data_IF_662378899438
#
_entry.id   IF_662378899438
#
_cell.length_a   1.000
_cell.length_b   1.000
_cell.length_c   1.000
_cell.angle_alpha   90.00
_cell.angle_beta   90.00
_cell.angle_gamma   90.00
#
_symmetry.space_group_name_H-M   'P 1'
#
loop_
_entity.id
_entity.type
_entity.pdbx_description
1 polymer ?
#
# COMPACT_ATOMS: atom_id res chain seq x y z
N UNK A 1 -6.95 19.87 7.12
CA UNK A 1 -7.56 19.06 5.97
C UNK A 1 -7.72 19.91 4.95
N UNK A 2 -6.99 19.89 4.00
CA UNK A 2 -6.80 20.67 2.93
C UNK A 2 -7.81 20.96 2.19
N UNK A 3 -8.62 22.21 1.68
CA UNK A 3 -9.51 22.49 0.96
C UNK A 3 -9.09 22.54 -0.72
N UNK A 4 -9.97 22.42 -1.74
CA UNK A 4 -10.21 22.37 -2.69
C UNK A 4 -9.15 23.60 -3.33
N UNK A 5 -9.40 24.66 -2.58
CA UNK A 5 -8.48 25.94 -3.15
C UNK A 5 -7.04 26.02 -2.68
N UNK A 6 -6.76 24.83 -2.00
CA UNK A 6 -4.76 25.16 -1.75
C UNK A 6 -4.76 23.73 -2.38
N UNK A 7 -5.11 23.27 -3.44
CA UNK A 7 -5.07 22.46 -3.89
C UNK A 7 -3.67 22.24 -5.20
N UNK A 8 -3.42 23.27 -5.27
CA UNK A 8 -2.29 23.61 -5.82
C UNK A 8 -0.98 24.11 -5.44
N UNK A 9 -1.10 24.62 -4.25
CA UNK A 9 0.12 24.91 -3.15
C UNK A 9 0.46 23.61 -2.71
N UNK A 10 -0.66 22.24 -2.00
CA UNK A 10 -0.13 21.88 -1.97
C UNK A 10 1.13 20.57 -2.73
N UNK A 11 0.03 20.59 -4.19
CA UNK A 11 0.89 19.38 -5.72
C UNK A 11 2.45 20.69 -5.28
N UNK A 12 2.17 22.00 -4.83
CA UNK A 12 3.82 22.98 -5.12
C UNK A 12 4.36 22.29 -4.25
N UNK A 13 4.21 22.39 -2.93
CA UNK A 13 4.72 21.83 -1.87
C UNK A 13 5.30 20.29 -1.47
N UNK A 14 4.35 19.50 -2.13
CA UNK A 14 4.93 18.06 -2.85
C UNK A 14 6.04 18.17 -3.45
N UNK A 15 5.86 18.33 -5.02
CA UNK A 15 7.00 18.71 -5.95
C UNK A 15 8.31 19.07 -5.23
N UNK A 16 7.95 20.72 -4.78
CA UNK A 16 9.37 20.72 -3.82
C UNK A 16 10.15 20.09 -2.88
N UNK A 17 9.49 19.49 -2.08
CA UNK A 17 9.75 18.71 -1.40
C UNK A 17 10.53 17.43 -1.83
N UNK A 18 9.64 16.84 -2.53
CA UNK A 18 10.66 15.44 -3.52
C UNK A 18 11.45 15.55 -4.63
N UNK A 19 11.68 16.82 -4.70
CA UNK A 19 12.39 17.04 -5.64
C UNK A 19 12.55 16.29 -6.87
N UNK A 20 11.26 15.97 -7.51
CA UNK A 20 11.50 15.08 -8.39
C UNK A 20 11.49 13.38 -8.16
N UNK A 21 11.81 13.19 -7.18
CA UNK A 21 11.95 11.77 -6.96
C UNK A 21 10.11 10.98 -6.61
N UNK A 22 9.44 10.51 -7.00
CA UNK A 22 8.60 9.15 -7.18
C UNK A 22 8.27 7.57 -6.95
N UNK A 23 7.46 7.74 -6.12
CA UNK A 23 7.45 5.93 -5.67
C UNK A 23 6.87 5.62 -6.99
N UNK A 24 7.62 4.24 -7.19
CA UNK A 24 7.03 3.27 -8.59
C UNK A 24 5.79 3.23 -8.35
N UNK A 25 4.71 3.17 -9.46
CA UNK A 25 3.20 2.52 -9.63
C UNK A 25 3.11 1.30 -8.56
N UNK A 26 1.68 1.63 -7.78
CA UNK A 26 1.41 0.64 -6.82
C UNK A 26 1.39 -0.98 -7.33
N UNK A 27 0.81 -1.21 -8.48
CA UNK A 27 0.87 -2.14 -9.33
C UNK A 27 2.16 -2.92 -9.64
N UNK A 28 3.09 -1.86 -9.50
CA UNK A 28 4.84 -2.80 -10.10
C UNK A 28 5.03 -3.02 -8.71
N UNK A 29 5.00 -2.30 -7.50
CA UNK A 29 5.56 -3.08 -6.42
C UNK A 29 5.18 -4.10 -5.98
N UNK A 30 3.72 -3.78 -6.18
CA UNK A 30 2.52 -4.99 -5.84
C UNK A 30 3.21 -6.43 -6.48
N UNK A 31 3.48 -6.38 -7.56
CA UNK A 31 4.04 -7.41 -8.70
C UNK A 31 5.52 -7.65 -8.42
N UNK A 32 6.44 -7.27 -7.87
CA UNK A 32 7.49 -7.56 -7.59
C UNK A 32 7.45 -8.38 -6.04
N UNK A 33 6.84 -7.76 -5.45
CA UNK A 33 6.52 -8.60 -3.86
C UNK A 33 6.07 -9.77 -4.48
N UNK A 34 4.77 -9.74 -5.02
CA UNK A 34 4.17 -10.62 -5.53
C UNK A 34 4.86 -12.08 -5.70
N UNK A 35 6.12 -11.99 -6.73
CA UNK A 35 6.79 -12.34 -7.59
C UNK A 35 8.07 -13.00 -6.66
N UNK A 36 8.48 -12.02 -5.46
CA UNK A 36 9.21 -12.74 -4.89
C UNK A 36 8.50 -13.69 -3.67
N UNK A 37 8.01 -13.82 -3.21
CA UNK A 37 6.62 -14.41 -2.66
C UNK A 37 6.54 -15.83 -3.34
N UNK A 38 6.17 -15.84 -4.65
CA UNK A 38 5.64 -16.82 -5.42
C UNK A 38 7.42 -17.19 -5.89
N UNK A 39 8.37 -16.77 -6.38
CA UNK A 39 9.69 -17.80 -6.03
C UNK A 39 9.93 -18.38 -4.97
N UNK A 40 9.69 -17.81 -3.76
CA UNK A 40 10.20 -18.45 -1.95
C UNK A 40 9.24 -19.36 -1.96
N UNK A 41 7.92 -19.80 -2.38
CA UNK A 41 6.87 -20.38 -2.45
C UNK A 41 7.35 -21.86 -4.07
N UNK A 42 7.79 -21.66 -4.41
CA UNK A 42 8.08 -22.60 -5.05
C UNK A 42 9.22 -23.26 -5.15
N UNK A 43 10.12 -22.84 -4.33
CA UNK A 43 11.63 -23.49 -4.34
C UNK A 43 11.57 -23.59 -2.16
N UNK A 44 10.28 -23.60 -1.75
CA UNK A 44 10.08 -24.22 -0.40
C UNK A 44 10.88 -23.28 0.52
N UNK A 45 11.11 -21.94 0.14
CA UNK A 45 12.01 -21.12 0.80
C UNK A 45 11.29 -20.50 1.86
N UNK A 46 11.78 -19.34 2.55
CA UNK A 46 11.39 -18.33 3.32
C UNK A 46 10.17 -18.42 3.19
N UNK A 47 9.36 -17.87 4.13
CA UNK A 47 7.91 -17.50 3.83
C UNK A 47 8.21 -15.75 3.96
N UNK A 48 9.11 -15.63 4.79
CA UNK A 48 9.50 -13.70 5.04
C UNK A 48 10.43 -13.39 3.73
N UNK A 49 9.77 -12.44 3.10
CA UNK A 49 10.57 -11.98 2.17
C UNK A 49 11.47 -10.12 2.07
N UNK A 50 12.39 -10.76 2.02
CA UNK A 50 12.86 -8.77 2.15
C UNK A 50 12.27 -8.05 1.44
N UNK A 51 12.47 -6.92 1.63
CA UNK A 51 12.03 -5.82 0.62
C UNK A 51 13.08 -4.62 0.56
N UNK A 52 13.09 -4.43 -0.50
CA UNK A 52 14.76 -3.38 -1.70
C UNK A 52 13.61 -2.02 -1.82
N UNK A 53 14.75 -1.44 -1.64
CA UNK A 53 14.61 0.35 -2.04
C UNK A 53 14.19 0.10 -3.10
N UNK A 54 15.09 -0.62 -4.41
CA UNK A 54 14.59 -0.90 -5.91
C UNK A 54 13.30 -1.35 -5.99
N UNK A 55 12.86 -1.76 -5.43
CA UNK A 55 11.04 -2.48 -5.54
C UNK A 55 10.17 -1.12 -5.57
N UNK A 56 10.44 -0.16 -5.12
CA UNK A 56 9.67 1.01 -4.47
C UNK A 56 10.35 2.50 -5.47
N UNK A 57 11.88 2.62 -5.88
CA UNK A 57 12.21 3.57 -6.33
C UNK A 57 12.93 2.83 -7.63
N UNK A 58 12.72 3.62 -8.98
CA UNK A 58 13.34 3.46 -9.90
C UNK A 58 14.98 3.59 -9.98
N UNK A 59 15.51 4.72 -9.26
CA UNK A 59 16.63 5.61 -9.24
C UNK A 59 16.96 5.43 -7.58
N UNK A 60 18.28 5.70 -7.06
CA UNK A 60 18.77 5.57 -6.04
C UNK A 60 18.00 6.92 -5.26
N UNK A 61 17.38 6.92 -4.10
CA UNK A 61 17.32 8.18 -3.86
C UNK A 61 18.25 8.90 -2.75
N UNK A 62 19.01 8.27 -2.55
CA UNK A 62 19.89 8.40 -1.90
C UNK A 62 21.07 9.39 -2.64
N UNK A 63 20.78 9.50 -3.55
CA UNK A 63 21.55 10.15 -4.72
C UNK A 63 21.65 11.99 -5.22
N UNK A 64 22.30 12.76 -5.02
CA UNK A 64 22.21 14.20 -4.91
C UNK A 64 21.26 14.39 -6.32
N UNK A 65 20.25 15.32 -6.24
CA UNK A 65 19.52 15.97 -7.10
C UNK A 65 20.26 16.61 -8.60
N UNK A 66 19.65 16.28 -9.45
CA UNK A 66 19.86 16.49 -10.58
C UNK A 66 19.99 18.51 -10.41
N UNK A 67 20.74 19.11 -11.50
CA UNK A 67 20.62 20.25 -12.04
C UNK A 67 19.22 21.05 -12.22
N UNK A 68 18.24 20.13 -13.04
CA UNK A 68 17.28 19.73 -13.26
C UNK A 68 16.17 19.03 -12.94
N UNK A 69 14.73 19.48 -12.72
CA UNK A 69 13.74 18.34 -12.93
C UNK A 69 12.69 18.92 -13.86
N UNK A 70 11.94 17.63 -14.38
CA UNK A 70 10.71 18.07 -15.46
C UNK A 70 9.80 18.29 -14.51
N UNK A 71 9.11 19.26 -14.39
CA UNK A 71 7.59 19.50 -13.89
C UNK A 71 6.73 18.60 -14.88
N UNK A 72 5.40 17.73 -14.62
CA UNK A 72 4.48 17.51 -15.77
C UNK A 72 2.98 17.84 -14.86
N UNK A 73 2.20 18.74 -15.61
CA UNK A 73 0.92 18.67 -15.00
C UNK A 73 0.02 16.84 -14.55
N UNK A 74 -0.30 16.79 -13.37
CA UNK A 74 -0.96 15.58 -13.17
C UNK A 74 -2.00 15.37 -14.15
N UNK A 75 -2.35 14.31 -14.73
CA UNK A 75 -3.28 13.87 -15.26
C UNK A 75 -4.12 13.05 -14.52
N UNK A 76 -5.15 13.61 -14.07
CA UNK A 76 -6.22 13.70 -12.79
C UNK A 76 -7.48 12.35 -13.69
N UNK A 77 -7.10 11.64 -14.63
CA UNK A 77 -8.04 10.88 -15.03
C UNK A 77 -10.28 11.45 -14.52
N UNK A 78 -10.62 10.52 -15.01
CA UNK A 78 -12.14 11.26 -14.43
C UNK A 78 -12.49 11.05 -13.09
N UNK A 79 -12.18 11.86 -12.32
CA UNK A 79 -12.37 12.76 -10.96
C UNK A 79 -13.71 11.99 -10.36
N UNK A 80 -14.88 11.74 -10.43
CA UNK A 80 -16.15 12.17 -10.97
C UNK A 80 -16.43 10.37 -10.70
N UNK A 81 -15.82 9.55 -11.66
CA UNK A 81 -15.63 8.13 -11.53
C UNK A 81 -15.01 7.36 -10.44
N UNK A 82 -13.96 8.22 -9.79
CA UNK A 82 -12.75 7.87 -8.91
C UNK A 82 -13.92 8.57 -7.37
N UNK A 83 -14.50 9.19 -7.01
CA UNK A 83 -15.02 9.85 -6.26
C UNK A 83 -16.27 8.89 -6.06
N UNK A 84 -16.92 8.40 -7.00
CA UNK A 84 -18.61 7.41 -7.01
C UNK A 84 -17.53 6.30 -6.53
N UNK A 85 -16.61 5.62 -7.40
CA UNK A 85 -16.17 4.54 -6.67
C UNK A 85 -15.79 3.97 -5.17
N UNK A 86 -14.96 5.28 -4.90
CA UNK A 86 -14.86 5.84 -3.20
C UNK A 86 -15.93 5.02 -2.63
N UNK A 87 -16.96 6.00 -2.98
CA UNK A 87 -18.29 6.04 -2.42
C UNK A 87 -18.69 4.59 -2.56
N UNK A 88 -19.28 4.15 -3.40
CA UNK A 88 -19.73 2.48 -3.27
C UNK A 88 -18.54 1.66 -2.74
N UNK A 89 -17.69 2.27 -2.76
CA UNK A 89 -16.42 0.74 -1.86
C UNK A 89 -16.83 0.79 -0.48
N UNK A 90 -16.69 2.23 0.14
CA UNK A 90 -17.51 2.49 1.73
C UNK A 90 -18.40 1.98 2.01
N UNK A 91 -19.68 2.00 0.95
CA UNK A 91 -21.01 1.63 1.43
C UNK A 91 -20.96 -0.06 1.49
N UNK A 92 -19.95 -0.47 0.22
CA UNK A 92 -20.05 -2.22 0.25
C UNK A 92 -19.49 -2.56 1.91
N UNK A 93 -18.47 -1.55 2.78
CA UNK A 93 -17.14 -2.03 3.69
C UNK A 93 -18.50 -1.74 4.53
N UNK A 94 -19.25 -0.76 4.83
CA UNK A 94 -19.80 -0.71 5.79
C UNK A 94 -21.39 -1.43 5.94
N UNK A 95 -21.43 -2.26 5.28
CA UNK A 95 -22.48 -3.20 4.91
C UNK A 95 -22.03 -4.23 6.06
N UNK A 96 -20.96 -4.41 5.94
CA UNK A 96 -19.91 -5.63 6.55
C UNK A 96 -20.32 -5.48 7.81
N UNK A 97 -20.41 -4.60 8.17
CA UNK A 97 -20.42 -4.37 9.76
C UNK A 97 -21.28 -4.64 11.00
N UNK A 98 -22.69 -5.18 10.41
CA UNK A 98 -23.78 -6.52 11.14
C UNK A 98 -22.71 -7.51 11.28
N UNK A 99 -22.46 -7.89 9.96
CA UNK A 99 -22.01 -9.47 10.68
C UNK A 99 -20.51 -9.35 11.34
N UNK A 100 -19.56 -8.55 10.86
CA UNK A 100 -18.20 -8.27 11.85
C UNK A 100 -18.65 -7.96 12.89
N UNK A 101 -19.73 -7.50 13.53
CA UNK A 101 -19.99 -7.25 14.58
C UNK A 101 -20.34 -8.24 15.53
N UNK A 102 -20.98 -9.01 14.70
CA UNK A 102 -21.31 -10.62 15.07
C UNK A 102 -20.79 -11.77 15.45
N UNK A 103 -19.05 -11.59 14.46
CA UNK A 103 -18.29 -12.09 14.51
C UNK A 103 -17.64 -12.32 16.25
N UNK A 104 -16.87 -13.91 16.23
CA UNK A 104 -16.47 -14.36 17.31
C UNK A 104 -14.86 -14.42 17.11
N UNK A 105 -14.18 -14.03 15.64
CA UNK A 105 -12.80 -14.61 15.58
C UNK A 105 -12.42 -13.27 16.08
N UNK A 106 -10.25 -14.17 16.28
CA UNK A 106 -9.70 -13.54 16.96
C UNK A 106 -8.91 -12.38 15.49
N UNK A 107 -8.41 -11.93 16.06
CA UNK A 107 -7.45 -10.82 15.35
C UNK A 107 -6.68 -11.69 14.36
N UNK A 108 -5.82 -12.89 14.43
CA UNK A 108 -4.97 -13.54 13.64
C UNK A 108 -6.08 -14.03 12.35
N UNK A 109 -7.27 -14.62 13.29
CA UNK A 109 -8.43 -15.37 12.40
C UNK A 109 -8.75 -14.47 11.05
N UNK A 110 -9.02 -13.30 11.50
CA UNK A 110 -9.16 -12.38 10.77
C UNK A 110 -8.31 -11.67 10.22
N UNK A 111 -7.02 -11.64 9.55
CA UNK A 111 -5.76 -11.48 8.89
C UNK A 111 -6.04 -12.81 8.26
N UNK A 112 -5.94 -13.93 8.46
CA UNK A 112 -6.08 -15.33 7.42
C UNK A 112 -7.43 -14.43 6.34
N UNK A 113 -8.73 -14.52 7.07
CA UNK A 113 -9.75 -14.83 6.46
C UNK A 113 -9.55 -13.33 5.31
N UNK A 114 -9.01 -11.98 5.68
CA UNK A 114 -8.76 -11.12 4.33
C UNK A 114 -7.86 -11.51 3.81
N UNK A 115 -6.51 -12.55 3.72
CA UNK A 115 -5.32 -12.50 2.95
C UNK A 115 -6.17 -13.62 1.93
N UNK A 116 -7.07 -14.91 2.71
CA UNK A 116 -7.54 -15.73 1.44
C UNK A 116 -8.41 -14.88 0.58
N UNK A 117 -9.56 -13.98 1.62
CA UNK A 117 -10.26 -13.29 0.31
C UNK A 117 -9.79 -12.67 -0.40
N UNK A 118 -8.55 -11.56 -0.51
CA UNK A 118 -8.10 -11.19 -1.36
C UNK A 118 -7.32 -12.35 -2.55
N UNK A 119 -6.73 -13.18 -2.40
CA UNK A 119 -6.25 -14.44 -2.85
C UNK A 119 -7.42 -14.89 -3.70
N UNK A 120 -9.04 -14.91 -3.16
CA UNK A 120 -9.72 -15.52 -3.60
C UNK A 120 -10.35 -14.45 -5.04
N UNK A 121 -10.59 -12.60 -4.88
CA UNK A 121 -10.91 -11.87 -5.24
C UNK A 121 -9.83 -12.16 -6.71
N UNK A 122 -8.26 -12.38 -6.81
CA UNK A 122 -7.37 -12.00 -7.64
C UNK A 122 -7.95 -13.16 -8.60
N UNK A 123 -7.82 -14.94 -8.04
CA UNK A 123 -9.07 -15.63 -9.28
C UNK A 123 -9.94 -15.22 -9.60
N UNK A 124 -10.94 -14.79 -9.32
CA UNK A 124 -12.40 -14.62 -9.41
C UNK A 124 -12.19 -13.51 -10.95
N UNK A 125 -10.95 -11.95 -10.33
CA UNK A 125 -11.11 -11.05 -11.26
C UNK A 125 -10.00 -11.75 -12.58
N UNK A 126 -9.42 -12.80 -12.76
CA UNK A 126 -8.41 -13.17 -13.75
C UNK A 126 -9.41 -14.24 -14.46
N UNK A 127 -10.44 -15.06 -13.73
CA UNK A 127 -11.53 -15.58 -14.94
C UNK A 127 -12.97 -14.63 -15.86
N UNK A 128 -12.64 -13.46 -14.73
CA UNK A 128 -13.80 -12.37 -15.03
C UNK A 128 -13.02 -12.13 -16.91
N UNK A 129 -11.84 -11.18 -16.31
CA UNK A 129 -10.97 -11.23 -17.44
C UNK A 129 -11.08 -12.37 -18.77
N UNK A 130 -10.75 -13.72 -18.47
CA UNK A 130 -10.31 -14.88 -19.91
C UNK A 130 -12.22 -14.64 -20.06
N UNK A 131 -12.91 -14.59 -19.49
CA UNK A 131 -14.20 -14.57 -19.74
C UNK A 131 -14.61 -13.73 -20.23
N UNK A 132 -14.08 -12.22 -20.78
CA UNK A 132 -14.40 -10.96 -21.52
C UNK A 132 -13.44 -11.16 -23.02
N UNK A 133 -12.27 -11.65 -22.59
CA UNK A 133 -11.55 -12.29 -23.90
C UNK A 133 -12.06 -13.55 -24.54
N UNK A 134 -12.82 -14.25 -23.78
CA UNK A 134 -13.23 -15.23 -24.75
C UNK A 134 -14.81 -14.65 -25.37
N UNK A 135 -15.37 -13.98 -24.96
CA UNK A 135 -16.95 -13.35 -26.08
C UNK A 135 -16.11 -12.43 -26.72
N UNK A 136 -14.87 -11.99 -26.45
CA UNK A 136 -14.57 -10.64 -27.78
C UNK A 136 -14.55 -9.83 -27.48
N UNK A 137 -15.26 -8.92 -25.83
CA UNK A 137 -15.07 -7.79 -25.44
C UNK A 137 -13.94 -7.17 -24.93
N UNK A 138 -12.81 -7.04 -26.41
CA UNK A 138 -11.68 -6.22 -26.07
C UNK A 138 -12.03 -5.19 -25.29
N UNK A 139 -13.27 -4.53 -24.91
CA UNK A 139 -13.17 -3.20 -24.03
C UNK A 139 -13.31 -3.69 -22.55
N UNK A 140 -13.69 -4.61 -22.30
CA UNK A 140 -13.80 -5.28 -21.04
C UNK A 140 -12.49 -6.00 -20.46
N UNK A 141 -12.12 -6.40 -21.30
CA UNK A 141 -10.56 -6.78 -21.15
C UNK A 141 -9.61 -5.65 -20.78
N UNK A 142 -9.92 -4.64 -21.86
CA UNK A 142 -9.20 -3.45 -21.56
C UNK A 142 -9.26 -2.96 -20.48
N UNK A 143 -10.15 -2.79 -19.60
CA UNK A 143 -10.66 -2.16 -18.69
C UNK A 143 -10.09 -2.72 -17.55
N UNK A 144 -9.70 -4.47 -17.77
CA UNK A 144 -10.16 -5.14 -16.45
C UNK A 144 -9.22 -4.37 -15.49
N UNK A 145 -9.28 -4.63 -14.14
CA UNK A 145 -8.32 -3.63 -12.77
C UNK A 145 -6.80 -5.22 -12.77
N UNK A 146 -5.98 -3.89 -13.36
CA UNK A 146 -4.94 -4.56 -13.15
C UNK A 146 -4.27 -5.64 -12.00
N UNK A 147 -4.78 -5.89 -10.94
CA UNK A 147 -4.77 -6.73 -10.21
C UNK A 147 -5.05 -8.17 -11.05
N UNK A 148 -6.00 -8.01 -11.85
CA UNK A 148 -6.54 -9.36 -12.40
C UNK A 148 -4.96 -9.68 -13.11
N UNK A 149 -4.41 -9.29 -13.77
CA UNK A 149 -2.93 -9.77 -14.39
C UNK A 149 -1.97 -9.97 -13.37
N UNK A 150 -2.22 -9.88 -12.24
CA UNK A 150 -1.28 -11.09 -10.53
C UNK A 150 -1.48 -12.31 -11.44
N UNK A 151 -2.36 -13.14 -11.81
CA UNK A 151 -2.31 -14.44 -11.75
C UNK A 151 -1.99 -14.61 -13.42
N UNK A 152 -1.93 -13.98 -14.07
CA UNK A 152 -1.02 -14.30 -15.40
C UNK A 152 0.12 -14.31 -15.04
N UNK A 153 0.59 -13.60 -14.31
CA UNK A 153 2.52 -13.00 -13.73
C UNK A 153 2.88 -14.36 -13.32
N UNK A 154 1.69 -15.27 -12.23
CA UNK A 154 2.03 -16.11 -11.51
C UNK A 154 2.32 -17.37 -12.55
N UNK A 155 1.20 -17.18 -13.54
CA UNK A 155 1.36 -18.84 -14.44
C UNK A 155 2.34 -18.67 -15.35
N UNK A 156 2.70 -17.40 -15.49
CA UNK A 156 4.44 -17.10 -17.05
C UNK A 156 5.67 -17.45 -15.70
N UNK A 157 5.71 -17.60 -14.43
CA UNK A 157 6.62 -18.24 -14.00
C UNK A 157 6.92 -19.95 -14.45
N UNK A 158 5.79 -20.57 -14.11
CA UNK A 158 6.01 -22.11 -14.74
C UNK A 158 5.37 -22.51 -16.00
N UNK A 159 5.13 -21.78 -17.36
CA UNK A 159 5.06 -22.06 -18.63
C UNK A 159 5.54 -22.82 -19.29
N UNK A 160 7.41 -22.93 -18.76
CA UNK A 160 7.66 -23.79 -19.89
C UNK A 160 8.07 -25.38 -18.92
N UNK A 161 7.16 -25.21 -17.40
CA UNK A 161 7.84 -26.51 -16.61
C UNK A 161 6.60 -27.09 -16.43
N UNK A 162 5.36 -26.92 -16.43
CA UNK A 162 4.06 -26.87 -16.37
C UNK A 162 3.33 -27.00 -17.41
N UNK A 163 2.17 -27.98 -17.40
CA UNK A 163 1.02 -27.61 -18.34
C UNK A 163 0.06 -27.12 -17.22
N UNK A 164 -1.10 -25.77 -18.44
CA UNK A 164 -1.77 -24.73 -17.79
C UNK A 164 -2.67 -24.82 -16.47
N UNK A 165 -3.69 -26.36 -16.54
CA UNK A 165 -4.07 -26.61 -14.86
C UNK A 165 -3.25 -27.18 -14.31
N UNK A 166 -2.06 -27.69 -14.19
CA UNK A 166 -1.23 -27.55 -13.05
C UNK A 166 -0.58 -25.99 -12.75
N UNK A 167 -0.31 -25.31 -13.86
CA UNK A 167 0.35 -23.84 -13.68
C UNK A 167 -0.99 -23.41 -12.44
N UNK A 168 -2.07 -23.60 -12.71
CA UNK A 168 -3.37 -22.59 -12.42
C UNK A 168 -4.06 -23.64 -10.83
N UNK A 169 -3.63 -24.51 -10.68
CA UNK A 169 -3.10 -25.35 -9.24
C UNK A 169 -2.42 -25.08 -8.60
N UNK A 170 -1.52 -24.59 -9.31
CA UNK A 170 0.05 -24.19 -8.27
C UNK A 170 -0.26 -22.67 -7.55
N UNK A 171 -0.76 -21.92 -8.85
CA UNK A 171 -1.39 -20.53 -8.29
C UNK A 171 -2.50 -20.40 -7.29
N UNK A 172 -3.13 -21.43 -7.82
CA UNK A 172 -3.93 -20.79 -6.09
C UNK A 172 -3.68 -21.43 -4.92
N UNK A 173 -3.18 -22.62 -5.09
CA UNK A 173 -2.61 -23.00 -3.56
C UNK A 173 -1.62 -21.79 -3.15
N UNK A 174 -0.67 -21.28 -3.88
CA UNK A 174 0.00 -20.35 -3.54
C UNK A 174 -0.62 -19.19 -2.91
N UNK A 175 -1.86 -18.62 -3.18
CA UNK A 175 -2.85 -17.60 -3.20
C UNK A 175 -3.80 -17.85 -1.77
N UNK A 176 -3.27 -19.07 -1.06
CA UNK A 176 -3.85 -19.53 0.29
C UNK A 176 -2.55 -19.66 1.24
N UNK A 177 -1.70 -19.47 0.78
CA UNK A 177 -0.48 -20.02 1.25
C UNK A 177 0.19 -18.92 2.44
N UNK A 178 0.83 -19.32 3.56
CA UNK A 178 1.63 -19.00 4.51
C UNK A 178 2.16 -17.57 3.89
N UNK A 179 3.22 -18.18 2.48
CA UNK A 179 4.07 -17.22 1.63
C UNK A 179 2.76 -16.15 1.48
N UNK A 180 2.35 -15.99 0.78
CA UNK A 180 1.03 -15.18 -0.07
C UNK A 180 0.79 -13.97 1.13
N UNK A 181 0.35 -14.92 2.47
CA UNK A 181 -0.33 -14.06 3.82
C UNK A 181 1.03 -12.67 4.25
N UNK A 182 2.17 -13.52 4.41
CA UNK A 182 3.25 -12.66 4.83
C UNK A 182 4.00 -11.84 3.24
N UNK A 183 3.16 -11.38 2.43
CA UNK A 183 3.52 -10.33 1.75
C UNK A 183 3.36 -8.85 2.01
N UNK A 184 4.28 -8.02 1.79
CA UNK A 184 4.42 -6.83 2.93
C UNK A 184 3.18 -6.29 2.48
N UNK A 185 2.76 -5.84 1.69
CA UNK A 185 1.47 -4.95 1.82
C UNK A 185 0.47 -6.01 2.01
N UNK A 186 0.38 -6.95 1.33
CA UNK A 186 -0.46 -8.02 1.83
C UNK A 186 -0.98 -7.68 3.36
N UNK A 187 0.05 -7.88 4.32
CA UNK A 187 0.51 -8.28 5.80
C UNK A 187 -0.21 -7.09 5.89
N UNK A 188 0.47 -6.09 5.97
CA UNK A 188 0.12 -4.79 6.61
C UNK A 188 -1.58 -4.07 6.08
N UNK A 189 -2.03 -4.31 4.99
CA UNK A 189 -3.70 -4.17 4.34
C UNK A 189 -4.14 -4.85 5.64
N UNK A 190 -4.25 -6.37 5.67
CA UNK A 190 -4.87 -7.32 6.40
C UNK A 190 -4.69 -7.20 7.38
N UNK A 191 -3.71 -6.26 8.57
CA UNK A 191 -3.48 -6.15 9.93
C UNK A 191 -4.32 -5.13 9.96
N UNK A 192 -4.80 -3.42 9.25
CA UNK A 192 -5.49 -2.38 9.14
C UNK A 192 -6.96 -3.17 8.92
N UNK A 193 -7.06 -4.15 8.26
CA UNK A 193 -8.53 -4.23 8.20
C UNK A 193 -9.24 -4.73 9.78
N UNK A 194 -8.14 -5.68 10.06
CA UNK A 194 -8.22 -6.68 11.22
C UNK A 194 -8.47 -5.81 12.32
N UNK A 195 -8.09 -4.99 12.43
CA UNK A 195 -8.11 -3.38 12.89
C UNK A 195 -9.57 -2.90 12.98
N UNK A 196 -9.66 -2.63 12.11
CA UNK A 196 -10.93 -2.22 11.69
C UNK A 196 -12.37 -3.06 12.34
N UNK A 197 -12.14 -4.18 12.31
CA UNK A 197 -13.00 -5.23 12.04
C UNK A 197 -13.07 -5.62 13.90
N UNK A 198 -12.22 -5.76 14.56
CA UNK A 198 -11.48 -5.25 16.29
C UNK A 198 -12.35 -4.37 16.72
N UNK A 199 -12.18 -3.28 16.34
CA UNK A 199 -13.37 -2.03 16.70
C UNK A 199 -14.97 -2.10 15.84
N UNK A 200 -14.99 -2.52 15.47
CA UNK A 200 -16.01 -2.67 14.88
C UNK A 200 -17.25 -3.48 15.70
N UNK A 201 -16.20 -5.20 16.51
CA UNK A 201 -17.00 -5.71 17.42
C UNK A 201 -16.86 -5.05 18.82
N UNK A 202 -15.88 -4.44 18.89
CA UNK A 202 -16.17 -3.75 20.36
C UNK A 202 -17.24 -2.45 20.33
N UNK A 203 -17.44 -2.16 19.45
CA UNK A 203 -18.65 -1.58 19.57
C UNK A 203 -18.42 -0.09 18.33
N UNK A 204 -17.80 -0.01 17.93
CA UNK A 204 -17.19 1.38 17.16
C UNK A 204 -17.88 0.96 16.14
N UNK A 205 -18.18 2.41 15.15
CA UNK A 205 -18.96 2.69 14.03
C UNK A 205 -20.43 2.46 14.00
N UNK A 206 -21.27 2.16 14.83
CA UNK A 206 -22.89 1.77 14.99
C UNK A 206 -23.36 2.16 14.12
N UNK A 207 -22.96 3.69 13.96
CA UNK A 207 -24.00 4.63 13.11
C UNK A 207 -23.63 4.16 11.68
N UNK A 208 -23.97 3.98 10.75
CA UNK A 208 -23.45 3.73 9.56
C UNK A 208 -23.42 5.28 8.62
N UNK A 209 -23.96 6.27 8.85
CA UNK A 209 -24.07 7.37 8.11
C UNK A 209 -22.46 7.89 8.47
N UNK A 210 -22.73 8.04 9.84
CA UNK A 210 -21.48 8.70 10.46
C UNK A 210 -19.52 7.50 10.16
N UNK A 211 -20.43 6.28 10.03
CA UNK A 211 -19.18 5.62 9.35
C UNK A 211 -18.41 5.82 8.07
N UNK A 212 -19.61 5.98 7.33
CA UNK A 212 -19.19 6.23 5.94
C UNK A 212 -18.50 7.34 5.69
N UNK A 213 -18.66 8.46 7.06
CA UNK A 213 -17.89 9.94 6.65
C UNK A 213 -16.76 9.61 7.31
N UNK A 214 -16.56 9.27 8.67
CA UNK A 214 -15.18 8.49 9.06
C UNK A 214 -14.32 8.07 8.25
N UNK A 215 -14.76 6.62 7.49
CA UNK A 215 -14.33 5.89 6.70
C UNK A 215 -13.74 6.61 5.55
N UNK A 216 -14.05 7.59 4.48
CA UNK A 216 -14.38 8.20 3.56
C UNK A 216 -12.85 7.35 3.13
N UNK A 217 -11.72 8.19 3.61
CA UNK A 217 -10.52 8.06 3.59
C UNK A 217 -10.12 6.35 3.42
N UNK A 218 -10.27 5.52 3.89
CA UNK A 218 -9.61 4.35 4.50
C UNK A 218 -9.21 4.04 3.12
N UNK A 219 -9.36 3.52 2.69
CA UNK A 219 -8.66 2.52 1.31
C UNK A 219 -7.38 3.13 0.85
N UNK A 220 -7.49 4.85 0.74
CA UNK A 220 -6.65 5.34 0.10
C UNK A 220 -5.48 5.14 1.08
N UNK A 221 -5.83 5.54 2.62
CA UNK A 221 -4.61 5.50 3.66
C UNK A 221 -4.28 4.24 3.83
N UNK A 222 -5.07 2.69 3.66
CA UNK A 222 -4.49 1.68 3.91
C UNK A 222 -3.07 1.67 2.64
N UNK A 223 -3.68 1.64 1.44
CA UNK A 223 -2.64 1.34 0.60
C UNK A 223 -2.08 2.57 0.40
N UNK A 224 -1.77 3.70 1.39
CA UNK A 224 -0.42 3.86 1.09
C UNK A 224 0.64 3.65 2.00
N UNK A 225 -0.40 3.52 3.14
CA UNK A 225 0.74 2.64 4.44
C UNK A 225 1.03 1.23 4.04
N UNK A 226 0.29 0.52 3.35
CA UNK A 226 0.90 -0.64 3.23
C UNK A 226 1.31 -1.06 1.64
N UNK A 227 1.52 -0.16 1.20
CA UNK A 227 2.78 -0.53 -0.48
C UNK A 227 4.02 0.38 -0.01
N UNK A 228 3.61 1.96 0.61
CA UNK A 228 4.61 3.00 -0.21
C UNK A 228 5.41 2.73 1.62
N UNK A 229 4.59 2.19 2.98
CA UNK A 229 5.23 2.31 4.06
C UNK A 229 6.40 1.34 4.30
N UNK A 230 6.27 0.38 4.14
CA UNK A 230 7.77 -0.20 4.73
C UNK A 230 8.96 0.08 3.79
N UNK A 231 8.43 1.03 2.52
CA UNK A 231 10.28 1.47 1.87
C UNK A 231 10.42 3.25 2.35
N UNK A 232 9.95 3.37 3.40
CA UNK A 232 10.50 4.78 4.20
C UNK A 232 11.16 4.40 5.40
N UNK A 233 11.99 5.46 5.85
CA UNK A 233 12.78 5.78 7.18
C UNK A 233 11.31 6.22 7.93
N UNK A 234 10.39 6.57 7.64
CA UNK A 234 9.38 7.40 8.16
C UNK A 234 8.23 7.85 7.37
N UNK A 235 6.60 7.73 7.93
CA UNK A 235 5.86 8.08 7.55
C UNK A 235 4.72 8.83 8.51
N UNK A 236 3.61 10.21 8.09
CA UNK A 236 3.32 10.60 8.45
C UNK A 236 1.93 10.54 8.06
N UNK A 237 1.06 10.31 8.24
CA UNK A 237 -0.62 9.90 8.44
C UNK A 237 -1.20 10.13 9.59
N UNK A 238 -2.66 10.18 9.16
CA UNK A 238 -3.89 10.56 10.12
C UNK A 238 -3.67 10.33 11.48
N UNK A 239 -4.45 11.10 12.68
CA UNK A 239 -4.53 10.00 14.03
C UNK A 239 -5.06 9.44 14.00
N UNK A 240 -6.13 8.51 13.54
CA UNK A 240 -6.54 7.23 13.25
C UNK A 240 -5.84 6.35 12.54
N UNK A 241 -5.18 6.53 11.82
CA UNK A 241 -4.17 5.87 10.99
C UNK A 241 -2.98 5.12 11.93
N UNK A 242 -2.47 6.29 12.40
CA UNK A 242 -1.53 6.40 13.47
C UNK A 242 -1.47 4.95 14.78
N UNK A 243 -2.66 5.47 15.18
CA UNK A 243 -3.08 4.71 16.37
C UNK A 243 -3.63 3.32 15.68
N UNK A 244 -3.83 3.13 14.96
CA UNK A 244 -3.91 2.09 14.25
C UNK A 244 -2.95 0.72 13.82
N UNK A 245 -1.87 1.38 13.31
CA UNK A 245 -0.41 1.37 12.96
C UNK A 245 -0.03 0.91 14.31
N UNK A 246 -0.04 1.73 15.69
CA UNK A 246 0.67 1.42 16.35
C UNK A 246 -0.33 0.74 18.05
N UNK A 247 -0.91 0.02 17.26
CA UNK A 247 -2.14 -0.95 18.26
C UNK A 247 -1.14 -1.95 18.27
N UNK A 248 -0.71 -2.67 19.82
CA UNK A 248 -0.20 -3.54 19.90
C UNK A 248 -0.26 -5.12 19.18
N UNK A 249 -1.55 -5.44 18.75
CA UNK A 249 -2.12 -6.67 17.86
C UNK A 249 -1.72 -6.05 16.37
N UNK A 250 -1.92 -4.98 16.14
CA UNK A 250 -1.05 -4.40 14.53
C UNK A 250 0.51 -4.68 14.23
N UNK A 251 1.12 -3.49 14.86
CA UNK A 251 2.51 -3.15 14.88
C UNK A 251 2.51 -3.12 13.20
N UNK A 252 2.22 -2.88 12.61
CA UNK A 252 1.99 -3.12 11.20
C UNK A 252 3.44 -2.82 10.21
N UNK A 253 3.88 -1.24 10.76
CA UNK A 253 5.36 -1.01 10.07
C UNK A 253 6.50 -1.35 11.02
N UNK A 254 6.10 -2.06 12.21
CA UNK A 254 7.43 -2.34 12.97
C UNK A 254 8.39 -3.52 12.17
N UNK A 255 8.63 -4.60 11.53
CA UNK A 255 8.56 -5.18 10.98
C UNK A 255 9.90 -4.50 9.86
N UNK A 256 9.83 -3.20 9.36
CA UNK A 256 10.01 -2.69 8.40
C UNK A 256 10.86 -1.36 9.20
N UNK A 257 11.05 -0.96 10.03
CA UNK A 257 11.82 0.13 10.38
C UNK A 257 11.03 1.20 10.59
N UNK A 258 10.06 1.21 9.69
CA UNK A 258 9.21 2.62 9.47
C UNK A 258 8.77 3.32 10.68
N UNK A 259 9.63 4.29 10.97
CA UNK A 259 8.47 5.18 12.11
C UNK A 259 7.38 5.63 11.96
N UNK A 260 6.64 6.30 12.93
CA UNK A 260 4.98 6.36 12.37
C UNK A 260 5.15 7.82 13.28
N UNK A 261 4.47 8.64 12.14
CA UNK A 261 4.58 10.24 12.70
C UNK A 261 2.31 10.66 12.41
N UNK A 262 2.29 11.13 13.39
CA UNK A 262 1.01 12.22 12.93
C UNK A 262 0.58 13.71 13.80
N UNK A 263 -0.19 14.07 13.04
CA UNK A 263 -0.91 16.01 14.00
C UNK A 263 -0.78 15.83 15.44
N UNK A 264 -0.93 14.43 16.11
CA UNK A 264 -0.34 14.49 17.74
C UNK A 264 0.44 14.00 18.17
N UNK A 265 1.62 13.76 17.70
CA UNK A 265 3.01 13.92 17.85
C UNK A 265 3.93 14.59 17.28
N UNK A 266 3.62 15.83 17.20
CA UNK A 266 4.39 16.87 16.46
C UNK A 266 5.62 16.94 16.77
N UNK A 267 5.70 17.00 18.36
CA UNK A 267 7.25 17.21 18.91
C UNK A 267 8.16 16.03 18.69
N UNK A 268 7.45 14.81 19.19
CA UNK A 268 7.80 13.82 18.47
C UNK A 268 8.79 13.79 16.84
N UNK A 269 7.96 14.53 15.93
CA UNK A 269 8.51 14.44 14.38
C UNK A 269 9.11 15.37 14.36
N UNK A 270 9.48 16.55 15.24
CA UNK A 270 10.35 17.37 15.52
C UNK A 270 11.78 16.97 16.15
N UNK A 271 11.48 16.81 16.81
CA UNK A 271 12.51 15.50 17.37
C UNK A 271 13.39 14.69 16.25
N UNK A 272 12.26 13.75 15.78
CA UNK A 272 12.84 13.02 14.83
C UNK A 272 13.97 13.50 13.69
N UNK A 273 13.41 14.80 13.21
CA UNK A 273 13.93 15.65 12.19
C UNK A 273 15.12 16.45 13.11
N UNK A 274 15.38 16.73 14.14
CA UNK A 274 15.95 17.17 14.75
C UNK A 274 17.42 16.56 14.98
N UNK A 275 16.86 15.16 15.29
CA UNK A 275 18.14 14.18 15.63
C UNK A 275 19.14 13.55 13.58
N UNK A 276 17.92 13.95 12.83
CA UNK A 276 18.50 13.82 11.41
C UNK A 276 19.63 14.96 11.00
N UNK A 277 19.40 16.18 11.28
CA UNK A 277 20.32 17.33 11.42
C UNK A 277 21.56 16.94 12.35
N UNK A 278 21.32 17.01 13.25
CA UNK A 278 22.45 16.84 14.48
C UNK A 278 23.62 15.11 14.06
N UNK A 279 22.69 14.65 13.03
CA UNK A 279 24.02 13.30 12.97
C UNK A 279 24.08 13.06 11.53
N UNK A 280 23.87 14.08 10.33
CA UNK A 280 24.48 14.21 9.23
C UNK A 280 26.05 13.72 9.21
N UNK A 281 26.64 13.08 7.97
CA UNK A 281 28.07 12.93 7.89
C UNK A 281 28.65 14.29 7.70
N UNK A 282 30.18 14.23 8.06
CA UNK A 282 30.63 15.38 7.53
C UNK A 282 30.77 16.21 6.17
N UNK A 283 30.83 15.15 5.64
CA UNK A 283 30.56 15.05 4.10
C UNK A 283 28.93 15.59 3.62
N UNK A 284 28.18 15.39 4.01
CA UNK A 284 26.41 15.81 3.92
C UNK A 284 26.94 17.27 4.41
N UNK A 285 27.40 17.73 5.79
CA UNK A 285 27.75 18.86 6.06
C UNK A 285 28.31 19.87 4.82
N UNK A 286 29.30 19.57 4.45
CA UNK A 286 30.47 20.00 3.63
C UNK A 286 29.02 20.31 2.29
N UNK A 287 28.70 19.43 1.80
CA UNK A 287 27.95 19.46 0.74
C UNK A 287 26.43 20.48 0.83
N UNK A 288 25.78 20.46 1.97
CA UNK A 288 25.27 21.28 2.36
C UNK A 288 25.71 22.97 2.36
N UNK A 289 26.89 23.11 2.85
CA UNK A 289 27.57 24.43 2.57
C UNK A 289 27.68 25.01 1.38
N UNK A 290 28.09 24.09 0.81
CA UNK A 290 28.77 24.33 -1.13
C UNK A 290 26.99 24.96 -2.09
N UNK A 291 26.03 24.15 -1.42
CA UNK A 291 24.90 24.17 -2.10
C UNK A 291 24.13 25.22 -1.86
N UNK A 292 23.68 25.34 -0.10
CA UNK A 292 23.42 26.52 0.43
C UNK A 292 24.11 27.82 1.23
N UNK A 293 24.92 28.14 0.98
CA UNK A 293 26.08 28.92 1.36
C UNK A 293 25.36 30.04 2.51
N UNK A 294 26.03 30.15 3.77
CA UNK A 294 25.27 31.03 4.38
C UNK A 294 24.23 30.89 5.17
N UNK A 295 23.47 29.30 4.88
CA UNK A 295 22.37 29.23 5.65
C UNK A 295 22.61 28.27 7.27
N UNK A 296 23.36 28.30 7.36
CA UNK A 296 23.79 27.33 8.73
C UNK A 296 25.02 28.06 9.79
N UNK A 297 26.00 28.91 9.22
CA UNK A 297 26.55 30.25 9.85
C UNK A 297 26.20 31.34 10.80
#
# INVERSE_FOLDING_TARGET
MWRHEQQQDLFTFIKQTARGQKFNEDFEIKRIQLSRAFTAFRAEGDITQPIEKNDAFREDVNTWDDYFYIDMRPILGDIEAMRQGKLNAIEALVNLFPDWAASTTSFAEDMEIEAKGYGQSLMKQYFQMLTALGAGDLIAYLNAPTDAMYVEYLLHYDKDTLQSDAQLARAAKFLVSPHFMMIPHLRISCGLFAMLRKLVKEGAYKNPEKARKKLAGLFYDSNCISIFGPYCDAIFVDRIMHQWCEAPQARVLEPYGTAIFSVAGWDAFHSYLDDIEENYTEDIHRAVDIVYPGLYT
#
